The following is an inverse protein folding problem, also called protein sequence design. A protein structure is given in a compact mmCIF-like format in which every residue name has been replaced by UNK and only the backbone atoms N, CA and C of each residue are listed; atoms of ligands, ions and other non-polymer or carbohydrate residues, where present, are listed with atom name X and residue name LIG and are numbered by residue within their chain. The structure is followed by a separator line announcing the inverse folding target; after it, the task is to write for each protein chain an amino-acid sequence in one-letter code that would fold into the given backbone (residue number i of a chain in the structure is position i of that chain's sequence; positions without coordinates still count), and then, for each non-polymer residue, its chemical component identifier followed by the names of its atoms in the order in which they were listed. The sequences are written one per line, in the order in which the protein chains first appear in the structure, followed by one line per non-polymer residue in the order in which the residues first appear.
data_IF_117752550155
#
_entry.id   IF_117752550155
#
_cell.length_a   1.000
_cell.length_b   1.000
_cell.length_c   1.000
_cell.angle_alpha   90.00
_cell.angle_beta   90.00
_cell.angle_gamma   90.00
#
_symmetry.space_group_name_H-M   'P 1'
#
loop_
_entity.id
_entity.type
_entity.pdbx_description
1 polymer ?
#
# COMPACT_ATOMS: atom_id res chain seq x y z
N UNK A 1 -18.10 -5.84 -8.35
CA UNK A 1 -18.31 -4.63 -7.88
C UNK A 1 -17.27 -4.00 -7.62
N UNK A 2 -16.34 -3.29 -8.26
CA UNK A 2 -15.19 -2.32 -7.63
C UNK A 2 -15.33 -0.74 -7.38
N UNK A 3 -15.04 -0.46 -5.95
CA UNK A 3 -15.15 1.01 -5.62
C UNK A 3 -16.51 1.25 -5.72
N UNK A 4 -17.12 1.65 -6.53
CA UNK A 4 -18.42 2.49 -7.05
C UNK A 4 -19.37 1.40 -7.56
N UNK A 5 -20.82 1.26 -7.36
CA UNK A 5 -22.05 0.56 -8.00
C UNK A 5 -21.91 0.55 -9.48
N UNK A 6 -21.89 1.65 -10.12
CA UNK A 6 -22.10 1.57 -11.32
C UNK A 6 -21.25 2.01 -12.49
N UNK A 7 -19.58 1.86 -11.78
CA UNK A 7 -18.16 2.06 -12.72
C UNK A 7 -18.09 0.74 -13.59
N UNK A 8 -18.72 1.26 -14.64
CA UNK A 8 -18.34 0.47 -15.65
C UNK A 8 -16.88 0.31 -16.57
N UNK A 9 -16.16 -0.57 -17.12
CA UNK A 9 -14.93 -0.49 -18.04
C UNK A 9 -15.61 -1.19 -19.61
N UNK A 10 -14.82 -0.67 -20.11
CA UNK A 10 -15.41 -0.65 -21.63
C UNK A 10 -14.05 -0.64 -22.97
N UNK A 11 -14.93 -1.63 -23.73
CA UNK A 11 -13.37 -2.72 -24.35
C UNK A 11 -13.78 -2.03 -25.69
N UNK A 12 -13.29 -1.31 -26.31
CA UNK A 12 -13.46 -0.72 -28.06
C UNK A 12 -12.55 -1.52 -28.66
N UNK A 13 -13.18 -2.39 -29.58
CA UNK A 13 -12.82 -3.80 -30.47
C UNK A 13 -11.59 -3.30 -31.90
N UNK A 14 -12.22 -2.31 -32.38
CA UNK A 14 -11.26 -1.99 -33.66
C UNK A 14 -10.22 -0.88 -33.32
N UNK A 15 -9.67 -0.34 -32.41
CA UNK A 15 -8.72 -0.28 -31.95
C UNK A 15 -8.01 -0.78 -31.06
N UNK A 16 -8.78 -1.18 -29.95
CA UNK A 16 -8.03 -2.34 -29.14
C UNK A 16 -8.16 -1.59 -27.87
N UNK A 17 -8.91 -0.50 -27.86
CA UNK A 17 -9.00 0.35 -26.50
C UNK A 17 -9.55 0.02 -25.65
N UNK A 18 -9.22 -0.06 -23.77
CA UNK A 18 -9.61 -0.17 -22.99
C UNK A 18 -9.80 1.24 -22.06
N UNK A 19 -10.60 1.47 -21.90
CA UNK A 19 -11.34 2.15 -20.77
C UNK A 19 -11.73 2.02 -19.75
N UNK A 20 -10.78 2.10 -19.41
CA UNK A 20 -10.55 1.48 -17.14
C UNK A 20 -11.19 2.38 -16.49
N UNK A 21 -12.05 2.71 -16.75
CA UNK A 21 -12.30 3.84 -15.70
C UNK A 21 -11.14 4.05 -14.44
N UNK A 22 -11.68 3.99 -12.85
CA UNK A 22 -10.47 4.48 -12.07
C UNK A 22 -8.82 3.42 -12.28
N UNK A 23 -9.30 2.45 -13.23
CA UNK A 23 -8.23 0.99 -13.02
C UNK A 23 -7.20 1.63 -13.59
N UNK A 24 -5.84 1.69 -13.39
CA UNK A 24 -4.77 2.00 -13.48
C UNK A 24 -4.55 3.83 -13.77
N UNK A 25 -5.26 4.50 -13.10
CA UNK A 25 -5.02 5.69 -12.60
C UNK A 25 -4.15 5.57 -11.65
N UNK A 26 -3.21 6.66 -11.67
CA UNK A 26 -2.58 7.42 -10.66
C UNK A 26 -3.11 8.56 -9.95
N UNK A 27 -2.33 9.28 -9.04
CA UNK A 27 -2.93 10.58 -8.57
C UNK A 27 -1.68 11.13 -9.10
N UNK A 28 -1.69 12.68 -8.83
CA UNK A 28 -1.26 13.81 -9.43
C UNK A 28 -1.12 14.78 -10.56
N UNK A 29 -1.01 15.69 -10.80
CA UNK A 29 -0.90 16.34 -12.05
C UNK A 29 -0.29 15.44 -13.52
N UNK A 30 -0.51 15.51 -14.73
CA UNK A 30 -0.12 14.93 -15.92
C UNK A 30 1.29 15.43 -16.18
N UNK A 31 1.38 16.75 -15.84
CA UNK A 31 2.59 17.20 -15.68
C UNK A 31 3.58 16.93 -14.57
N UNK A 32 3.21 16.45 -13.49
CA UNK A 32 4.34 16.24 -12.82
C UNK A 32 5.42 15.08 -13.04
N UNK A 33 6.40 15.47 -13.09
CA UNK A 33 7.52 13.95 -12.79
C UNK A 33 7.68 13.43 -11.90
N UNK A 34 6.44 12.45 -12.28
CA UNK A 34 6.43 11.69 -10.37
C UNK A 34 6.32 9.66 -11.22
N UNK A 35 7.01 9.17 -10.39
CA UNK A 35 7.09 7.72 -10.72
C UNK A 35 5.30 7.00 -10.54
N UNK A 36 5.23 6.62 -12.18
CA UNK A 36 4.00 6.03 -12.17
C UNK A 36 3.33 4.88 -10.98
N UNK A 37 4.54 4.03 -10.73
CA UNK A 37 4.03 2.90 -9.64
C UNK A 37 3.80 3.57 -8.20
N UNK A 38 4.29 4.24 -7.88
CA UNK A 38 4.50 5.47 -6.75
C UNK A 38 2.99 5.71 -6.63
N UNK A 39 2.76 6.34 -7.11
CA UNK A 39 1.46 7.19 -7.29
C UNK A 39 0.02 6.63 -7.58
N UNK A 40 -0.30 5.04 -8.57
CA UNK A 40 -0.89 4.62 -8.88
C UNK A 40 -0.60 3.18 -7.90
N UNK A 41 0.07 2.71 -7.00
CA UNK A 41 0.33 2.19 -6.27
C UNK A 41 -0.50 2.73 -4.79
N UNK A 42 -0.47 4.19 -4.62
CA UNK A 42 -1.04 4.55 -3.61
C UNK A 42 -2.07 4.95 -3.63
N UNK A 43 -2.93 5.70 -4.91
CA UNK A 43 -4.01 5.70 -5.57
C UNK A 43 -5.12 4.25 -5.47
N UNK A 44 -4.45 2.97 -5.63
CA UNK A 44 -5.09 1.33 -5.73
C UNK A 44 -5.32 1.28 -4.30
N UNK A 45 -4.26 1.47 -3.07
CA UNK A 45 -4.34 1.09 -2.00
C UNK A 45 -5.34 1.71 -0.83
N UNK A 46 -5.32 3.31 -1.72
CA UNK A 46 -6.34 3.82 -0.91
C UNK A 46 -7.64 4.25 -1.07
N UNK A 47 -7.95 3.74 -2.46
CA UNK A 47 -9.07 3.80 -2.99
C UNK A 47 -9.91 2.20 -3.47
N UNK A 48 -9.23 1.45 -3.90
CA UNK A 48 -9.14 0.00 -4.56
C UNK A 48 -8.96 -0.91 -3.10
N UNK A 49 -8.14 -0.50 -2.48
CA UNK A 49 -7.46 -2.10 -1.62
C UNK A 49 -8.18 -3.21 -1.31
N UNK A 50 -9.14 -2.75 -1.13
CA UNK A 50 -10.00 -3.79 -0.15
C UNK A 50 -11.11 -4.77 -1.43
N UNK A 51 -10.72 -4.56 -2.29
CA UNK A 51 -11.37 -5.09 -3.66
C UNK A 51 -10.29 -6.35 -4.55
N UNK A 52 -9.57 -7.00 -3.80
CA UNK A 52 -8.86 -7.31 -4.36
C UNK A 52 -9.28 -8.44 -5.51
N UNK A 53 -10.44 -9.47 -5.11
CA UNK A 53 -11.04 -10.55 -6.11
C UNK A 53 -11.58 -10.06 -6.52
N UNK A 54 -12.64 -8.92 -6.55
CA UNK A 54 -13.13 -7.97 -8.00
C UNK A 54 -12.39 -8.11 -8.89
N UNK A 55 -11.21 -6.96 -8.18
CA UNK A 55 -10.21 -6.99 -9.64
C UNK A 55 -9.07 -8.06 -10.23
N UNK A 56 -9.00 -9.01 -9.50
CA UNK A 56 -8.52 -10.28 -10.00
C UNK A 56 -9.45 -10.85 -11.24
N UNK A 57 -11.01 -10.92 -10.85
CA UNK A 57 -12.17 -11.51 -12.10
C UNK A 57 -11.37 -10.42 -12.83
N UNK A 58 -11.82 -8.99 -12.84
CA UNK A 58 -11.58 -8.05 -14.03
C UNK A 58 -10.44 -8.40 -14.80
N UNK A 59 -9.00 -8.76 -14.29
CA UNK A 59 -7.74 -8.55 -15.21
C UNK A 59 -8.04 -10.00 -15.91
N UNK A 60 -8.74 -11.20 -15.34
CA UNK A 60 -8.77 -12.35 -15.95
C UNK A 60 -9.69 -12.46 -17.37
N UNK A 61 -10.84 -11.27 -17.18
CA UNK A 61 -11.38 -10.79 -18.15
C UNK A 61 -10.35 -10.29 -19.41
N UNK A 62 -10.47 -9.11 -18.79
CA UNK A 62 -9.36 -8.54 -19.65
C UNK A 62 -8.08 -8.73 -20.29
N UNK A 63 -7.31 -10.57 -19.44
CA UNK A 63 -6.07 -10.88 -20.47
C UNK A 63 -7.16 -11.90 -21.71
N UNK A 64 -8.59 -11.89 -21.95
CA UNK A 64 -9.06 -12.35 -23.27
C UNK A 64 -8.85 -11.45 -23.96
N UNK A 65 -8.81 -10.31 -24.05
CA UNK A 65 -8.65 -9.26 -24.76
C UNK A 65 -7.50 -8.60 -25.70
N UNK A 66 -7.01 -8.17 -26.94
CA UNK A 66 -6.00 -7.94 -27.13
C UNK A 66 -5.79 -6.53 -27.55
N UNK A 67 -5.37 -6.18 -26.10
CA UNK A 67 -5.33 -4.23 -25.62
C UNK A 67 -3.93 -4.02 -25.83
N UNK A 68 -4.34 -2.66 -26.46
CA UNK A 68 -3.29 -1.91 -27.04
C UNK A 68 -3.08 -0.49 -26.37
N UNK A 69 -4.17 0.00 -25.93
CA UNK A 69 -3.84 1.29 -24.91
C UNK A 69 -4.65 0.95 -23.80
N UNK A 70 -4.75 1.56 -22.69
CA UNK A 70 -5.52 1.62 -21.85
C UNK A 70 -5.63 3.16 -21.31
N UNK A 71 -6.99 3.55 -21.17
CA UNK A 71 -7.47 4.63 -21.11
C UNK A 71 -8.43 5.39 -19.53
N UNK A 72 -7.11 5.31 -18.11
CA UNK A 72 -7.83 5.60 -16.85
C UNK A 72 -8.88 6.84 -17.04
N UNK A 73 -9.57 7.39 -16.03
CA UNK A 73 -10.27 8.26 -15.66
C UNK A 73 -9.35 9.31 -15.07
N UNK A 74 -7.96 8.96 -14.39
CA UNK A 74 -6.76 9.59 -13.96
C UNK A 74 -5.92 9.17 -13.97
N UNK A 75 -4.77 10.01 -14.09
CA UNK A 75 -3.35 10.03 -14.68
C UNK A 75 -3.24 9.87 -16.50
N UNK A 76 -2.58 9.35 -16.86
CA UNK A 76 -1.69 8.89 -18.45
C UNK A 76 -2.33 8.35 -19.26
N UNK A 77 -2.15 8.11 -20.45
CA UNK A 77 -2.66 7.15 -21.04
C UNK A 77 -2.10 6.11 -21.16
N UNK A 78 -1.70 4.95 -21.53
CA UNK A 78 -0.92 3.94 -20.90
C UNK A 78 -1.35 2.95 -22.67
N UNK A 79 0.25 3.38 -23.46
CA UNK A 79 0.13 2.42 -24.58
C UNK A 79 1.39 1.61 -25.02
N UNK A 80 2.26 1.73 -23.97
CA UNK A 80 3.59 0.97 -23.71
C UNK A 80 3.89 -0.02 -22.59
N UNK A 81 4.71 -0.98 -22.95
CA UNK A 81 4.60 -1.98 -21.60
C UNK A 81 3.47 -2.18 -20.88
N UNK A 82 2.29 -2.33 -21.06
CA UNK A 82 1.10 -2.51 -20.76
C UNK A 82 1.29 -4.31 -20.12
N UNK A 83 2.11 -4.95 -19.94
CA UNK A 83 2.33 -6.18 -19.10
C UNK A 83 2.65 -5.53 -17.59
N UNK A 84 3.85 -4.27 -17.52
CA UNK A 84 3.88 -4.01 -16.37
C UNK A 84 3.40 -3.50 -15.69
N UNK A 85 2.17 -3.20 -16.30
CA UNK A 85 1.09 -2.45 -15.18
C UNK A 85 -0.08 -3.33 -14.48
N UNK A 86 -0.05 -4.30 -15.95
CA UNK A 86 -0.91 -5.64 -15.59
C UNK A 86 -0.37 -6.37 -14.24
N UNK A 87 0.82 -6.34 -14.64
CA UNK A 87 1.70 -7.49 -13.95
C UNK A 87 1.92 -6.70 -11.63
N UNK A 88 1.63 -5.36 -12.29
CA UNK A 88 1.59 -4.60 -10.83
C UNK A 88 -0.14 -4.74 -10.55
N UNK A 89 -0.98 -4.61 -10.53
CA UNK A 89 -2.12 -4.48 -10.37
C UNK A 89 -2.73 -6.24 -9.70
N UNK A 90 -2.12 -7.19 -10.83
CA UNK A 90 -1.83 -8.62 -10.65
C UNK A 90 -1.71 -8.69 -9.15
N UNK A 91 -0.30 -8.32 -8.69
CA UNK A 91 0.56 -8.19 -7.69
C UNK A 91 -0.17 -7.45 -6.34
N UNK A 92 -0.56 -6.16 -6.69
CA UNK A 92 -1.50 -5.56 -5.49
C UNK A 92 -2.91 -6.17 -4.96
N UNK A 93 -3.71 -6.52 -6.25
CA UNK A 93 -5.18 -7.27 -6.48
C UNK A 93 -5.57 -8.83 -5.61
N UNK A 94 -4.04 -9.23 -5.58
CA UNK A 94 -3.57 -10.70 -4.84
C UNK A 94 -2.89 -10.50 -3.30
N UNK A 95 -2.71 -9.31 -2.97
CA UNK A 95 -2.56 -9.14 -1.92
C UNK A 95 -0.59 -9.19 -1.51
N UNK A 96 -0.18 -10.18 -2.97
CA UNK A 96 1.28 -9.87 -2.77
C UNK A 96 2.02 -8.84 -2.37
N UNK A 97 3.78 -8.76 -1.55
CA UNK A 97 4.36 -7.88 -1.63
C UNK A 97 5.04 -7.94 -2.94
N UNK A 98 4.67 -6.01 -3.29
CA UNK A 98 5.68 -5.76 -4.93
C UNK A 98 7.31 -5.95 -4.51
N UNK A 99 7.92 -5.49 -3.30
CA UNK A 99 9.35 -5.81 -3.07
C UNK A 99 9.46 -6.50 -1.54
N UNK A 100 10.84 -6.93 -1.76
CA UNK A 100 11.42 -7.24 -0.74
C UNK A 100 11.86 -6.47 0.38
N UNK A 101 11.77 -5.94 1.57
CA UNK A 101 12.52 -5.02 2.11
C UNK A 101 11.35 -5.00 3.50
N UNK A 102 11.85 -4.06 4.13
CA UNK A 102 11.12 -3.93 5.71
C UNK A 102 10.98 -2.11 5.50
N UNK A 103 9.54 -1.99 5.86
CA UNK A 103 8.67 -1.08 6.54
C UNK A 103 8.73 -0.85 7.63
N UNK A 104 9.35 0.44 8.35
CA UNK A 104 9.03 0.68 9.73
C UNK A 104 8.22 1.82 10.13
N UNK A 105 7.39 1.76 10.86
CA UNK A 105 6.15 2.90 10.68
C UNK A 105 6.61 2.83 12.14
N UNK A 106 6.35 4.26 12.64
CA UNK A 106 6.52 4.52 13.81
C UNK A 106 5.72 5.69 14.25
N UNK A 107 5.64 5.67 15.69
CA UNK A 107 4.63 7.00 16.41
C UNK A 107 5.26 7.27 17.76
N UNK A 108 5.89 8.39 17.80
CA UNK A 108 6.95 8.75 19.10
C UNK A 108 6.40 9.78 19.75
N UNK A 109 6.04 10.03 20.94
CA UNK A 109 5.72 11.14 22.07
C UNK A 109 6.81 12.31 22.15
N UNK A 110 8.00 11.71 22.71
CA UNK A 110 9.15 12.10 23.57
C UNK A 110 10.36 11.81 22.57
N UNK A 111 10.66 11.16 21.53
CA UNK A 111 11.50 10.69 20.88
C UNK A 111 12.16 9.35 20.76
N UNK A 112 11.91 8.65 22.52
CA UNK A 112 12.58 7.66 22.84
C UNK A 112 12.21 6.22 21.50
N UNK A 113 10.83 6.24 21.22
CA UNK A 113 10.10 5.35 20.53
C UNK A 113 11.22 5.84 18.94
N UNK A 114 10.99 6.86 18.68
CA UNK A 114 11.69 7.24 16.90
C UNK A 114 13.21 7.15 17.30
N UNK A 115 14.00 7.11 18.08
CA UNK A 115 15.01 6.60 18.47
C UNK A 115 15.70 5.25 17.90
N UNK A 116 14.75 4.23 18.94
CA UNK A 116 14.67 3.04 18.89
C UNK A 116 14.22 2.48 17.45
N UNK A 117 13.50 3.19 17.00
CA UNK A 117 12.95 2.45 15.56
C UNK A 117 14.07 2.88 14.31
N UNK A 118 14.59 4.15 14.57
CA UNK A 118 16.31 4.62 13.27
C UNK A 118 17.32 3.76 13.91
N UNK A 119 17.31 3.11 15.14
CA UNK A 119 18.74 2.58 15.38
C UNK A 119 18.26 1.12 14.82
N UNK A 120 17.11 0.53 15.10
CA UNK A 120 16.67 -0.43 14.44
C UNK A 120 16.94 -0.97 13.01
N UNK A 121 16.21 0.69 12.12
CA UNK A 121 16.61 0.83 10.70
C UNK A 121 17.86 0.28 10.61
N UNK A 122 18.62 1.15 11.35
CA UNK A 122 20.11 1.23 11.10
C UNK A 122 21.02 -0.08 10.98
N UNK A 123 20.56 -0.79 12.30
CA UNK A 123 20.95 -2.33 12.69
C UNK A 123 20.36 -3.49 11.03
N UNK A 124 19.26 -3.21 10.61
CA UNK A 124 18.80 -4.04 9.55
C UNK A 124 19.62 -3.45 8.22
N UNK A 125 20.19 -2.74 8.05
CA UNK A 125 20.91 -1.80 6.87
C UNK A 125 22.06 -2.55 6.94
N UNK A 126 22.82 -2.13 8.69
CA UNK A 126 24.36 -3.01 8.53
C UNK A 126 24.09 -4.40 8.67
N UNK A 127 23.24 -5.41 8.22
CA UNK A 127 22.65 -6.51 7.96
C UNK A 127 22.78 -7.00 6.88
N UNK A 128 22.59 -5.54 5.91
CA UNK A 128 22.44 -6.23 4.37
C UNK A 128 21.17 -6.38 3.93
N UNK A 129 20.30 -5.88 5.12
CA UNK A 129 18.48 -5.82 4.27
C UNK A 129 19.01 -3.90 3.45
N UNK A 130 18.64 -4.60 1.85
CA UNK A 130 18.50 -3.58 0.77
C UNK A 130 17.34 -2.50 1.18
N UNK A 131 16.28 -2.80 1.34
CA UNK A 131 15.16 -1.75 0.84
C UNK A 131 14.80 -1.94 2.64
N UNK A 132 15.33 -0.69 3.60
CA UNK A 132 14.50 -0.14 4.83
C UNK A 132 14.34 1.33 4.67
N UNK A 133 12.70 1.25 4.86
CA UNK A 133 12.16 2.40 5.01
C UNK A 133 11.16 2.59 5.99
N UNK A 134 11.81 3.86 6.41
CA UNK A 134 11.15 4.46 8.24
C UNK A 134 10.25 5.77 7.98
N UNK A 135 9.01 5.95 8.57
CA UNK A 135 8.05 6.62 8.43
C UNK A 135 7.75 6.67 10.06
N UNK A 136 7.86 8.64 10.24
CA UNK A 136 6.79 8.61 11.48
C UNK A 136 5.76 9.18 11.00
N UNK A 137 4.71 8.05 11.62
CA UNK A 137 3.08 8.52 11.27
C UNK A 137 2.42 9.89 11.49
N UNK A 138 3.44 10.81 12.63
CA UNK A 138 2.83 11.72 13.01
C UNK A 138 3.21 12.75 11.90
N UNK A 139 3.79 12.55 10.80
CA UNK A 139 4.44 13.54 10.05
C UNK A 139 4.83 13.35 8.75
N UNK A 140 3.87 12.28 8.47
CA UNK A 140 3.90 12.05 6.49
C UNK A 140 1.97 11.88 6.40
N UNK A 141 2.40 12.09 5.28
CA UNK A 141 0.88 11.69 4.33
C UNK A 141 0.65 9.84 4.39
N UNK A 142 -0.65 10.03 5.39
CA UNK A 142 -1.02 8.85 6.14
C UNK A 142 -1.18 7.93 4.77
N UNK A 143 -1.53 8.08 3.63
CA UNK A 143 -1.62 7.65 2.44
C UNK A 143 -0.69 6.61 1.87
N UNK A 144 0.61 7.29 2.07
CA UNK A 144 1.83 7.38 1.71
C UNK A 144 2.57 5.71 2.71
N UNK A 145 2.19 6.10 4.11
CA UNK A 145 2.66 4.93 4.74
C UNK A 145 1.71 3.73 4.82
N UNK A 146 1.04 3.97 4.34
CA UNK A 146 -0.34 2.95 3.83
C UNK A 146 0.18 2.24 2.41
N UNK A 147 0.53 2.77 1.66
CA UNK A 147 1.30 2.59 0.05
C UNK A 147 2.63 1.77 0.73
N UNK A 148 3.44 1.98 1.49
CA UNK A 148 4.61 0.94 1.90
C UNK A 148 4.09 0.33 2.36
N UNK A 149 3.03 -0.42 3.47
CA UNK A 149 2.72 -0.99 3.92
C UNK A 149 2.06 -2.56 3.12
N UNK A 150 1.68 -1.61 1.75
CA UNK A 150 1.55 -2.99 1.11
C UNK A 150 3.08 -3.40 0.14
N UNK A 151 3.74 -2.22 0.16
CA UNK A 151 4.40 -2.43 -0.66
C UNK A 151 5.29 -3.97 -0.68
N UNK A 152 5.91 -3.61 1.06
CA UNK A 152 6.97 -4.55 1.10
C UNK A 152 6.69 -5.72 2.14
N UNK A 153 7.52 -7.19 2.10
CA UNK A 153 7.15 -8.29 2.39
C UNK A 153 7.01 -8.11 4.21
N UNK A 154 7.53 -7.09 4.83
CA UNK A 154 7.97 -7.32 5.70
C UNK A 154 7.58 -5.33 6.40
N UNK A 155 6.99 -5.82 7.88
CA UNK A 155 6.77 -4.26 8.40
C UNK A 155 6.87 -4.33 10.12
N UNK A 156 7.53 -3.43 10.37
CA UNK A 156 7.82 -3.29 11.86
C UNK A 156 6.92 -1.71 12.67
N UNK A 157 6.39 -1.88 13.32
CA UNK A 157 5.12 -1.49 13.98
C UNK A 157 5.96 -0.61 15.55
N UNK A 158 6.64 0.33 15.58
CA UNK A 158 6.92 0.82 16.73
C UNK A 158 5.90 2.35 17.35
N UNK A 159 5.28 2.16 18.48
CA UNK A 159 4.58 2.67 18.84
C UNK A 159 4.70 2.78 20.63
N UNK A 160 4.60 3.81 21.48
CA UNK A 160 4.29 3.54 23.19
C UNK A 160 2.75 3.41 23.29
N UNK A 161 2.57 3.46 24.20
CA UNK A 161 1.14 2.66 24.78
C UNK A 161 0.58 4.08 25.17
N UNK A 162 -0.92 4.10 24.90
CA UNK A 162 -1.23 5.45 25.49
C UNK A 162 -2.50 5.09 26.23
N UNK A 163 -2.77 5.75 27.44
CA UNK A 163 -4.11 5.87 27.83
C UNK A 163 -4.94 4.14 28.00
N UNK A 164 -3.69 3.67 28.28
CA UNK A 164 -3.78 1.42 28.29
C UNK A 164 -4.57 1.20 27.21
N UNK A 165 -4.13 1.85 26.13
CA UNK A 165 -4.48 1.12 24.38
C UNK A 165 -3.14 1.83 23.95
N UNK A 166 -3.32 1.16 22.13
CA UNK A 166 -2.35 2.07 21.57
C UNK A 166 -2.36 3.44 21.17
N UNK A 167 -1.12 4.21 20.81
CA UNK A 167 -1.68 5.71 20.77
C UNK A 167 -1.70 5.81 19.33
N UNK A 168 -2.94 7.38 19.76
CA UNK A 168 -3.65 7.26 18.51
C UNK A 168 -3.70 7.38 17.10
N UNK A 169 -2.18 8.04 16.81
CA UNK A 169 -1.57 7.86 15.82
C UNK A 169 -1.84 6.28 14.82
N UNK A 170 -0.81 5.98 15.54
CA UNK A 170 -0.59 4.58 15.15
C UNK A 170 -2.31 3.63 15.29
N UNK A 171 -2.81 3.80 15.81
CA UNK A 171 -4.54 3.05 15.78
C UNK A 171 -5.47 3.29 14.97
N UNK A 172 -4.95 4.66 14.56
CA UNK A 172 -5.76 4.99 13.21
C UNK A 172 -4.97 4.53 11.97
N UNK A 173 -3.84 4.51 11.65
CA UNK A 173 -2.85 3.81 10.71
C UNK A 173 -3.37 2.40 10.58
N UNK A 174 -3.31 1.49 11.99
CA UNK A 174 -3.96 0.12 11.90
C UNK A 174 -5.33 -0.07 11.32
N UNK A 175 -5.94 1.06 11.64
CA UNK A 175 -7.37 1.20 11.59
C UNK A 175 -7.39 0.99 10.02
N UNK A 176 -7.01 1.93 9.10
CA UNK A 176 -6.51 2.64 7.40
C UNK A 176 -5.89 0.99 6.68
N UNK A 177 -5.04 0.13 7.55
CA UNK A 177 -4.34 -1.24 7.03
C UNK A 177 -5.66 -2.09 7.06
N UNK A 178 -6.74 -2.39 8.24
CA UNK A 178 -7.77 -3.00 8.51
C UNK A 178 -8.90 -2.96 7.48
N UNK A 179 -9.20 -1.84 7.35
CA UNK A 179 -9.96 -1.13 6.28
C UNK A 179 -9.80 -1.74 4.86
N UNK A 180 -8.78 -1.65 4.37
CA UNK A 180 -7.78 -2.06 2.84
C UNK A 180 -7.61 -3.53 2.85
N UNK A 181 -8.02 -4.21 3.64
CA UNK A 181 -7.66 -5.73 4.18
C UNK A 181 -6.41 -6.26 4.38
N UNK A 182 -5.15 -5.79 4.75
CA UNK A 182 -4.51 -5.76 4.77
C UNK A 182 -4.30 -7.54 5.10
N UNK A 183 -3.06 -8.10 4.56
CA UNK A 183 -2.33 -9.28 4.63
C UNK A 183 -1.32 -10.02 4.07
N UNK A 184 -0.96 -11.21 4.05
CA UNK A 184 0.25 -12.12 3.88
C UNK A 184 1.89 -10.78 4.13
N UNK A 185 1.87 -10.16 5.17
CA UNK A 185 2.90 -9.81 5.54
C UNK A 185 3.32 -9.92 6.59
N UNK A 186 4.55 -10.27 6.99
CA UNK A 186 5.44 -10.24 7.96
C UNK A 186 5.44 -9.02 8.58
N UNK A 187 4.76 -9.17 10.05
CA UNK A 187 4.50 -8.18 11.04
C UNK A 187 5.34 -8.40 12.24
N UNK A 188 6.56 -7.33 12.70
CA UNK A 188 7.57 -6.99 13.99
C UNK A 188 7.03 -5.99 14.68
N UNK A 189 6.73 -6.16 16.18
CA UNK A 189 6.14 -5.31 17.10
C UNK A 189 7.57 -4.66 18.00
N UNK A 190 7.73 -3.42 18.12
CA UNK A 190 8.44 -2.57 18.92
C UNK A 190 7.17 -1.87 19.87
N UNK A 191 6.71 -2.47 20.82
CA UNK A 191 5.81 -1.85 22.00
C UNK A 191 6.87 -1.28 23.65
N UNK A 192 6.47 0.33 23.02
CA UNK A 192 7.30 0.64 24.65
C UNK A 192 6.30 0.95 25.99
N UNK A 193 6.05 0.28 26.64
CA UNK A 193 5.23 -0.21 27.46
C UNK A 193 5.49 0.20 29.01
N UNK A 194 4.76 0.84 29.81
CA UNK A 194 5.36 0.20 31.10
C UNK A 194 5.36 -1.50 31.60
N UNK A 195 5.74 -1.89 32.58
CA UNK A 195 6.31 -3.17 32.88
C UNK A 195 4.80 -4.30 33.16
N UNK A 196 3.61 -3.48 33.50
CA UNK A 196 2.53 -4.49 33.75
C UNK A 196 1.24 -4.21 32.77
N UNK A 197 1.07 -3.78 31.28
CA UNK A 197 0.38 -3.73 30.47
C UNK A 197 0.38 -4.98 29.40
N UNK A 198 -0.06 -6.36 29.87
CA UNK A 198 -0.35 -6.95 28.49
C UNK A 198 -1.37 -6.48 27.24
N UNK A 199 -0.55 -6.54 26.27
CA UNK A 199 -0.69 -5.77 25.55
C UNK A 199 -2.03 -6.24 24.44
N UNK A 200 -3.33 -5.85 24.04
CA UNK A 200 -4.14 -6.88 23.82
C UNK A 200 -3.35 -7.29 22.00
N UNK A 201 -3.37 -8.34 22.13
CA UNK A 201 -3.20 -9.50 20.76
C UNK A 201 -3.72 -9.18 19.88
N UNK A 202 -3.22 -8.36 19.29
CA UNK A 202 -3.91 -8.17 17.52
C UNK A 202 -2.73 -9.12 16.78
N UNK A 203 -4.12 -10.08 16.55
CA UNK A 203 -2.97 -11.34 15.79
C UNK A 203 -4.23 -10.59 14.38
N UNK A 204 -3.19 -10.02 13.71
CA UNK A 204 -3.75 -9.95 12.08
C UNK A 204 -2.97 -11.28 11.61
N UNK A 205 -3.89 -12.08 10.98
CA UNK A 205 -3.92 -13.21 10.21
C UNK A 205 -4.00 -12.96 9.13
#
# INVERSE_FOLDING_TARGET
MVHWPEVMVEYEVSEKVLFSADGFGKFGALSADEDWACEARRYYFNIVGKYGAPVQTLLKKASALDIKTICPLHGPVLSDNLGYYLDLYNTWSSYQPESKGVFIAYASIHGNTAYAAEQFAEMLRNKGVDNVVITDLSRCDIAEAVEDAFRYDRMVLAAASYDAGVFPIMQDFLHHLQAKAFQNRTVGLIAVSYTHLTLPTILLV
#
